data_IF_302608782390
#
_entry.id   IF_302608782390
#
_cell.length_a   1.000
_cell.length_b   1.000
_cell.length_c   1.000
_cell.angle_alpha   90.00
_cell.angle_beta   90.00
_cell.angle_gamma   90.00
#
_symmetry.space_group_name_H-M   'P 1'
#
loop_
_entity.id
_entity.type
_entity.pdbx_description
1 polymer ?
#
# COMPACT_ATOMS: atom_id res chain seq x y z
N UNK A 1 1.71 20.58 41.02
CA UNK A 1 3.29 21.31 41.63
C UNK A 1 3.86 20.95 40.40
N UNK A 2 4.31 20.46 39.74
CA UNK A 2 5.56 20.28 38.78
C UNK A 2 5.57 21.16 37.44
N UNK A 3 3.90 21.89 37.23
CA UNK A 3 3.40 22.34 36.05
C UNK A 3 3.42 23.74 36.25
N UNK A 4 3.87 24.52 37.86
CA UNK A 4 3.95 25.97 38.39
C UNK A 4 4.84 26.02 38.04
N UNK A 5 6.67 24.95 38.44
CA UNK A 5 7.74 25.29 38.37
C UNK A 5 7.90 25.53 36.84
N UNK A 6 7.75 25.17 35.73
CA UNK A 6 8.34 25.44 34.81
C UNK A 6 7.64 26.60 34.03
N UNK A 7 6.49 27.18 34.32
CA UNK A 7 6.25 28.54 33.77
C UNK A 7 6.47 29.42 34.66
N UNK A 8 7.06 29.16 35.73
CA UNK A 8 7.84 30.49 36.54
C UNK A 8 9.33 30.70 35.89
N UNK A 9 10.04 29.25 35.57
CA UNK A 9 11.02 29.39 35.28
C UNK A 9 11.52 30.19 33.95
N UNK A 10 10.39 29.98 32.77
CA UNK A 10 10.05 30.42 31.37
C UNK A 10 10.12 31.74 31.73
N UNK A 11 9.19 32.32 32.83
CA UNK A 11 8.87 33.71 32.73
C UNK A 11 10.17 34.33 33.29
N UNK A 12 10.81 34.09 33.78
CA UNK A 12 12.13 34.79 34.56
C UNK A 12 13.24 34.75 33.79
N UNK A 13 13.19 33.83 32.77
CA UNK A 13 14.31 33.66 31.45
C UNK A 13 13.81 34.84 30.41
N UNK A 14 12.98 34.65 30.29
CA UNK A 14 12.09 35.46 29.17
C UNK A 14 12.23 37.44 29.91
N UNK A 15 12.02 37.43 31.07
CA UNK A 15 12.03 39.15 31.48
C UNK A 15 13.95 38.93 31.75
N UNK A 16 14.46 38.27 32.00
CA UNK A 16 16.37 38.24 32.01
C UNK A 16 16.33 38.71 30.27
N UNK A 17 16.20 38.53 29.34
CA UNK A 17 16.04 38.64 28.04
C UNK A 17 15.65 39.66 27.63
N UNK A 18 14.89 39.98 27.75
CA UNK A 18 13.85 41.89 27.31
C UNK A 18 14.92 42.68 28.22
N UNK A 19 15.49 42.43 29.17
CA UNK A 19 16.88 43.13 29.36
C UNK A 19 18.52 43.17 28.79
N UNK A 20 18.39 42.55 28.26
CA UNK A 20 19.73 41.98 27.76
C UNK A 20 19.52 42.62 26.11
N UNK A 21 18.66 42.41 26.02
CA UNK A 21 17.64 42.79 23.90
C UNK A 21 18.13 44.64 24.01
N UNK A 22 18.05 45.47 25.56
CA UNK A 22 17.77 47.04 25.60
C UNK A 22 19.08 47.09 25.60
N UNK A 23 20.25 46.60 26.03
CA UNK A 23 21.34 46.96 26.50
C UNK A 23 22.71 46.55 25.06
N UNK A 24 22.01 45.70 24.57
CA UNK A 24 23.13 45.05 23.18
C UNK A 24 23.23 45.58 22.17
N UNK A 25 24.55 45.93 21.73
CA UNK A 25 24.93 46.35 20.34
C UNK A 25 24.35 45.35 19.47
N UNK A 26 23.87 45.46 18.02
CA UNK A 26 23.81 44.79 16.95
C UNK A 26 24.15 43.48 16.67
N UNK A 27 26.01 43.17 17.19
CA UNK A 27 26.35 42.06 16.85
C UNK A 27 25.82 40.64 17.69
N UNK A 28 25.80 41.29 19.33
CA UNK A 28 25.29 40.35 20.27
C UNK A 28 24.20 40.21 20.11
N UNK A 29 22.88 39.97 19.31
CA UNK A 29 21.93 40.08 19.22
C UNK A 29 21.58 38.96 18.12
N UNK A 30 22.62 39.16 16.96
CA UNK A 30 22.28 38.20 16.26
C UNK A 30 22.89 36.44 16.73
N UNK A 31 24.23 36.90 17.57
CA UNK A 31 24.50 35.31 18.41
C UNK A 31 23.80 34.76 19.58
N UNK A 32 23.20 35.50 20.09
CA UNK A 32 21.79 35.01 20.94
C UNK A 32 20.43 34.33 20.45
N UNK A 33 20.50 34.90 19.25
CA UNK A 33 19.08 34.29 18.59
C UNK A 33 19.67 33.39 18.04
N UNK A 34 20.96 32.98 17.24
CA UNK A 34 21.17 31.26 16.71
C UNK A 34 21.31 30.56 18.34
N UNK A 35 21.78 30.78 18.93
CA UNK A 35 21.71 29.87 19.88
C UNK A 35 20.68 29.77 21.28
N UNK A 36 19.54 30.24 20.81
CA UNK A 36 18.08 30.54 21.13
C UNK A 36 16.96 29.33 20.22
N UNK A 37 17.82 29.45 18.90
CA UNK A 37 17.05 28.57 17.76
C UNK A 37 17.25 27.30 17.97
N UNK A 38 18.42 27.13 17.38
CA UNK A 38 19.17 25.75 18.21
C UNK A 38 18.35 25.28 19.56
N UNK A 39 18.50 25.91 21.01
CA UNK A 39 17.78 25.45 22.29
C UNK A 39 16.46 25.26 22.08
N UNK A 40 15.78 25.85 21.70
CA UNK A 40 14.28 25.49 21.23
C UNK A 40 14.06 24.53 20.14
N UNK A 41 14.91 24.92 19.18
CA UNK A 41 14.45 23.43 17.98
C UNK A 41 14.45 22.25 19.56
N UNK A 42 15.81 22.28 19.79
CA UNK A 42 16.28 20.99 20.93
C UNK A 42 15.34 20.40 21.64
N UNK A 43 14.85 21.64 22.44
CA UNK A 43 13.64 21.26 23.33
C UNK A 43 12.29 20.89 22.57
N UNK A 44 11.88 21.82 21.50
CA UNK A 44 10.69 20.95 20.82
C UNK A 44 10.83 19.72 20.22
N UNK A 45 12.12 19.52 19.64
CA UNK A 45 12.13 17.92 19.22
C UNK A 45 12.42 16.97 20.20
N UNK A 46 12.90 17.52 21.33
CA UNK A 46 12.72 16.54 23.01
C UNK A 46 11.06 16.34 23.26
N UNK A 47 10.50 17.32 23.25
CA UNK A 47 8.93 17.29 23.50
C UNK A 47 7.81 16.94 22.44
N UNK A 48 8.18 17.27 21.36
CA UNK A 48 6.96 16.57 20.30
C UNK A 48 7.86 15.38 19.88
N UNK A 49 8.58 14.52 20.58
CA UNK A 49 8.76 13.19 20.10
C UNK A 49 7.87 12.35 20.79
N UNK A 50 7.47 12.60 22.00
CA UNK A 50 6.57 11.87 22.97
C UNK A 50 5.04 11.33 22.64
N UNK A 51 4.87 11.82 21.57
CA UNK A 51 3.26 11.47 20.52
C UNK A 51 3.32 11.26 19.60
N UNK A 52 4.52 10.39 19.13
CA UNK A 52 4.18 9.37 17.39
C UNK A 52 3.13 8.97 17.90
N UNK A 53 1.54 9.05 17.96
CA UNK A 53 0.54 8.88 17.87
C UNK A 53 -0.10 7.71 16.57
N UNK A 54 0.96 6.66 16.96
CA UNK A 54 0.06 5.21 15.89
C UNK A 54 -0.71 4.72 16.97
N UNK A 55 -2.21 4.59 16.31
CA UNK A 55 -2.91 3.21 17.14
C UNK A 55 -2.43 2.07 17.57
N UNK A 56 -1.15 1.78 18.31
CA UNK A 56 -0.86 0.74 18.54
C UNK A 56 -0.98 0.70 20.41
N UNK A 57 -1.56 -0.84 20.34
CA UNK A 57 -1.74 -1.05 22.04
C UNK A 57 -0.74 -0.56 22.82
N UNK A 58 0.12 -0.30 24.00
CA UNK A 58 0.70 -0.17 24.13
C UNK A 58 1.45 -1.63 24.76
N UNK A 59 0.28 -2.58 25.58
CA UNK A 59 0.25 -3.77 26.17
C UNK A 59 -0.30 -4.69 25.45
N UNK A 60 -0.14 -5.99 25.23
CA UNK A 60 -0.75 -7.11 24.49
C UNK A 60 -0.59 -8.68 25.61
N UNK A 61 -2.32 -8.70 25.30
CA UNK A 61 -1.98 -9.71 25.62
C UNK A 61 -1.81 -11.18 25.57
N UNK A 62 -0.56 -11.88 26.41
CA UNK A 62 -0.31 -13.53 25.93
C UNK A 62 -1.43 -14.61 26.26
N UNK A 63 -2.01 -15.55 25.40
CA UNK A 63 -2.85 -16.81 25.50
C UNK A 63 -2.50 -17.66 25.35
N UNK A 64 -2.84 -18.48 26.58
CA UNK A 64 -2.61 -19.79 26.77
C UNK A 64 -2.70 -20.77 25.58
N UNK A 65 -2.29 -22.27 26.02
CA UNK A 65 -2.41 -23.15 25.30
C UNK A 65 -4.27 -23.16 24.76
N UNK A 66 -5.06 -23.12 25.72
CA UNK A 66 -6.81 -23.05 26.08
C UNK A 66 -7.30 -21.83 25.05
N UNK A 67 -6.70 -20.74 24.60
CA UNK A 67 -7.05 -19.76 23.57
C UNK A 67 -7.67 -18.49 24.55
N UNK A 68 -7.54 -18.75 26.46
CA UNK A 68 -7.89 -17.91 26.55
C UNK A 68 -6.41 -16.97 27.34
N UNK A 69 -7.06 -15.82 28.11
CA UNK A 69 -6.11 -14.78 28.68
C UNK A 69 -5.35 -15.56 29.51
N UNK A 70 -3.77 -15.76 29.60
CA UNK A 70 -3.46 -16.17 30.84
C UNK A 70 -2.73 -15.15 31.93
N UNK A 71 -3.58 -13.79 31.49
CA UNK A 71 -2.92 -12.57 32.43
C UNK A 71 -1.61 -12.18 32.59
N UNK A 72 -0.69 -12.77 31.63
CA UNK A 72 0.39 -11.90 31.44
C UNK A 72 0.25 -11.17 30.86
N UNK A 73 0.60 -9.95 30.22
CA UNK A 73 1.10 -8.95 29.28
C UNK A 73 2.60 -9.09 29.06
N UNK A 74 2.26 -8.43 27.49
CA UNK A 74 3.87 -7.92 27.06
C UNK A 74 3.89 -6.47 26.31
N UNK A 75 4.73 -5.88 26.55
CA UNK A 75 4.93 -4.29 25.71
C UNK A 75 4.79 -5.13 24.46
N UNK A 76 4.11 -3.69 23.80
CA UNK A 76 4.10 -4.36 22.06
C UNK A 76 5.95 -3.53 21.61
N UNK A 77 6.59 -4.54 20.84
CA UNK A 77 8.00 -3.93 20.46
C UNK A 77 7.74 -2.87 19.71
N UNK A 78 8.62 -2.09 19.45
CA UNK A 78 8.62 -0.78 18.43
C UNK A 78 8.52 -1.15 17.37
N UNK A 79 9.21 -1.92 16.63
CA UNK A 79 9.39 -2.46 15.32
C UNK A 79 7.83 -2.82 15.05
N UNK A 80 6.88 -2.88 15.40
CA UNK A 80 5.26 -2.99 15.22
C UNK A 80 4.72 -0.98 14.70
N UNK A 81 5.53 0.04 15.26
CA UNK A 81 5.42 0.99 15.10
C UNK A 81 5.78 1.14 13.83
N UNK A 82 6.64 0.51 13.21
CA UNK A 82 7.56 1.23 11.87
C UNK A 82 6.61 1.53 11.06
N UNK A 83 7.16 2.81 9.98
CA UNK A 83 6.38 3.34 9.17
C UNK A 83 6.47 2.33 7.95
N UNK A 84 5.18 1.98 7.66
CA UNK A 84 4.73 0.82 6.56
C UNK A 84 5.18 1.45 5.46
N UNK A 85 6.08 0.76 4.47
CA UNK A 85 6.24 1.35 2.53
C UNK A 85 6.13 0.27 2.17
N UNK A 86 5.33 0.13 1.30
CA UNK A 86 4.53 -1.37 0.45
C UNK A 86 5.46 -1.37 -0.96
N UNK A 87 6.32 0.07 -1.56
CA UNK A 87 6.71 0.32 -2.42
C UNK A 87 8.00 -0.66 -1.78
N UNK A 88 8.75 -0.07 -1.03
CA UNK A 88 10.11 -0.58 -0.68
C UNK A 88 10.17 -2.15 -0.59
N UNK A 89 8.86 -2.53 0.37
CA UNK A 89 8.52 -4.50 0.10
C UNK A 89 8.22 -4.75 -1.19
N UNK A 90 7.83 -4.11 -1.87
CA UNK A 90 7.55 -4.82 -3.45
C UNK A 90 9.08 -5.06 -4.08
N UNK A 91 9.55 -3.65 -4.48
CA UNK A 91 10.85 -3.72 -4.76
C UNK A 91 12.52 -4.53 -3.83
N UNK A 92 12.12 -5.02 -2.42
CA UNK A 92 13.32 -5.67 -2.26
C UNK A 92 12.69 -7.29 -2.52
N UNK A 93 11.60 -7.41 -2.29
CA UNK A 93 10.74 -8.82 -2.53
C UNK A 93 11.06 -9.51 -3.83
N UNK A 94 10.72 -8.53 -4.84
CA UNK A 94 10.70 -9.00 -6.40
C UNK A 94 12.02 -9.04 -6.53
N UNK A 95 13.96 -8.13 -5.94
CA UNK A 95 14.70 -8.89 -6.56
C UNK A 95 15.15 -9.84 -5.33
N UNK A 96 14.90 -10.00 -4.02
CA UNK A 96 15.33 -10.94 -3.35
C UNK A 96 14.90 -12.35 -3.64
N UNK A 97 13.77 -12.64 -4.95
CA UNK A 97 12.64 -13.55 -5.25
C UNK A 97 13.70 -13.85 -6.32
N UNK A 98 14.31 -13.18 -6.65
CA UNK A 98 15.33 -13.35 -8.41
C UNK A 98 16.25 -14.69 -7.91
N UNK A 99 16.51 -14.39 -6.69
CA UNK A 99 18.15 -15.42 -6.22
C UNK A 99 17.67 -16.44 -5.78
N UNK A 100 16.59 -17.22 -5.96
CA UNK A 100 16.51 -18.82 -5.66
C UNK A 100 16.28 -19.11 -7.06
N UNK A 101 16.23 -18.57 -8.11
CA UNK A 101 16.08 -19.27 -9.72
C UNK A 101 17.48 -19.61 -9.71
N UNK A 102 17.04 -21.03 -10.94
CA UNK A 102 17.77 -21.85 -11.27
C UNK A 102 18.25 -21.05 -12.80
N UNK A 103 19.59 -20.76 -13.27
CA UNK A 103 19.64 -21.04 -14.41
C UNK A 103 19.36 -21.97 -15.51
N UNK A 104 18.74 -21.65 -16.27
CA UNK A 104 18.72 -22.18 -17.86
C UNK A 104 18.87 -21.65 -19.00
N UNK A 105 19.41 -22.18 -19.95
CA UNK A 105 20.25 -22.27 -21.13
C UNK A 105 19.97 -23.20 -22.64
N UNK A 106 19.76 -22.95 -23.75
CA UNK A 106 19.63 -23.53 -24.87
C UNK A 106 21.32 -24.24 -25.39
N UNK A 107 21.49 -25.23 -25.47
CA UNK A 107 22.41 -25.87 -25.97
C UNK A 107 23.55 -24.92 -26.84
N UNK A 108 24.81 -25.07 -26.85
CA UNK A 108 25.51 -23.76 -27.88
C UNK A 108 25.29 -24.29 -29.17
N UNK A 109 25.68 -25.73 -29.68
CA UNK A 109 25.33 -26.94 -30.37
C UNK A 109 24.20 -26.54 -31.32
N UNK A 110 23.26 -26.83 -30.34
CA UNK A 110 21.91 -27.09 -30.94
C UNK A 110 21.61 -26.12 -32.75
N UNK A 111 21.44 -26.87 -33.55
CA UNK A 111 21.03 -25.78 -35.25
C UNK A 111 22.42 -25.38 -35.52
N UNK A 112 23.54 -26.21 -35.13
CA UNK A 112 24.95 -25.49 -35.49
C UNK A 112 25.61 -26.95 -35.67
N UNK A 113 24.89 -28.13 -35.77
CA UNK A 113 25.97 -29.45 -35.92
C UNK A 113 25.43 -30.32 -37.63
N UNK A 114 24.73 -29.38 -38.00
CA UNK A 114 24.33 -29.67 -39.62
C UNK A 114 25.30 -28.64 -40.48
N UNK A 115 26.29 -29.43 -41.33
CA UNK A 115 26.66 -28.88 -42.53
C UNK A 115 25.89 -28.77 -43.38
N UNK A 116 25.31 -27.07 -43.73
CA UNK A 116 24.96 -26.90 -44.75
C UNK A 116 25.57 -25.05 -45.03
N UNK A 117 25.47 -24.63 -46.67
CA UNK A 117 25.57 -23.90 -47.21
C UNK A 117 24.74 -23.01 -48.33
N UNK A 118 24.86 -22.52 -48.13
CA UNK A 118 23.97 -21.45 -49.05
C UNK A 118 24.53 -21.77 -50.68
N UNK A 119 23.51 -21.92 -51.29
CA UNK A 119 23.90 -22.02 -52.83
C UNK A 119 23.88 -21.06 -53.62
N UNK A 120 24.09 -20.03 -53.10
CA UNK A 120 23.84 -18.70 -53.63
C UNK A 120 22.71 -18.24 -54.54
N UNK A 121 22.90 -17.54 -55.85
CA UNK A 121 22.03 -16.75 -56.78
C UNK A 121 22.02 -17.49 -57.85
N UNK A 122 21.00 -17.41 -58.99
CA UNK A 122 20.67 -18.18 -59.46
C UNK A 122 20.05 -19.83 -59.89
N UNK A 123 19.52 -20.17 -58.38
CA UNK A 123 18.81 -21.11 -58.47
C UNK A 123 17.03 -20.49 -58.18
N UNK A 124 16.51 -21.06 -58.26
CA UNK A 124 14.77 -20.65 -58.07
C UNK A 124 14.35 -20.76 -56.23
N UNK A 125 15.25 -20.56 -55.54
CA UNK A 125 15.38 -20.55 -54.19
C UNK A 125 16.29 -19.57 -53.35
N UNK A 126 15.42 -19.26 -52.09
CA UNK A 126 15.62 -18.68 -51.17
C UNK A 126 17.45 -18.90 -50.59
N UNK A 127 17.90 -17.70 -50.75
CA UNK A 127 19.43 -18.21 -50.19
C UNK A 127 20.08 -18.33 -48.54
N UNK A 128 19.15 -18.94 -48.08
CA UNK A 128 19.82 -19.51 -47.13
C UNK A 128 20.32 -21.05 -47.51
N UNK A 129 21.30 -20.99 -45.89
CA UNK A 129 22.12 -22.16 -45.96
C UNK A 129 21.27 -23.63 -45.92
N UNK A 130 21.72 -24.65 -46.99
CA UNK A 130 20.93 -25.86 -47.46
C UNK A 130 21.69 -26.59 -46.45
N UNK A 131 21.51 -27.77 -46.25
CA UNK A 131 21.72 -29.06 -45.91
C UNK A 131 22.20 -29.77 -46.93
N UNK A 132 23.69 -30.24 -47.26
CA UNK A 132 24.61 -31.21 -48.74
C UNK A 132 24.08 -32.56 -48.54
N UNK A 133 24.73 -33.19 -49.75
CA UNK A 133 24.01 -34.06 -50.35
C UNK A 133 22.77 -34.66 -50.30
N UNK A 134 22.37 -35.73 -50.78
CA UNK A 134 21.57 -36.16 -51.56
C UNK A 134 20.69 -37.54 -50.72
N UNK A 135 19.88 -38.56 -51.22
CA UNK A 135 19.23 -39.63 -50.92
C UNK A 135 18.62 -39.40 -49.25
N UNK A 136 18.20 -38.49 -48.65
CA UNK A 136 17.69 -37.90 -47.87
C UNK A 136 16.23 -37.02 -48.07
N UNK A 137 15.28 -36.89 -47.03
CA UNK A 137 14.25 -36.01 -46.91
C UNK A 137 15.00 -34.79 -46.34
N UNK A 138 16.33 -34.87 -45.75
CA UNK A 138 16.80 -33.57 -45.01
C UNK A 138 17.49 -32.99 -45.75
N UNK A 139 18.28 -33.78 -47.15
CA UNK A 139 18.98 -32.83 -48.08
C UNK A 139 18.26 -31.54 -48.92
N UNK A 140 19.25 -30.69 -48.81
CA UNK A 140 18.62 -29.58 -49.79
C UNK A 140 17.56 -28.39 -49.18
N UNK A 141 17.18 -29.13 -47.74
CA UNK A 141 16.05 -28.16 -46.86
C UNK A 141 17.27 -26.86 -46.18
N UNK A 142 16.64 -25.87 -46.10
CA UNK A 142 17.37 -24.74 -45.22
C UNK A 142 17.23 -25.26 -43.77
N UNK A 143 18.48 -24.40 -43.52
CA UNK A 143 19.31 -24.65 -42.11
C UNK A 143 20.08 -23.60 -41.51
N UNK A 144 20.60 -23.80 -39.84
CA UNK A 144 21.31 -22.46 -39.37
C UNK A 144 20.35 -21.16 -39.05
N UNK A 145 19.22 -20.53 -39.74
CA UNK A 145 18.35 -19.44 -39.41
C UNK A 145 17.40 -19.93 -38.73
N UNK A 146 17.50 -18.67 -37.93
CA UNK A 146 16.29 -18.99 -37.00
C UNK A 146 14.10 -18.82 -37.30
N UNK A 147 14.35 -18.48 -38.84
CA UNK A 147 13.15 -19.15 -39.34
C UNK A 147 13.15 -20.54 -39.91
N UNK A 148 13.95 -21.21 -39.68
CA UNK A 148 14.44 -22.44 -40.27
C UNK A 148 13.82 -23.58 -39.47
N UNK A 149 13.37 -24.48 -39.63
CA UNK A 149 12.64 -26.17 -38.74
C UNK A 149 14.11 -26.56 -38.76
N UNK A 150 14.09 -27.04 -37.34
CA UNK A 150 15.53 -27.41 -37.05
C UNK A 150 16.91 -26.54 -37.12
N UNK A 151 16.82 -25.42 -36.94
CA UNK A 151 17.74 -23.79 -37.42
C UNK A 151 18.02 -23.66 -35.85
N UNK A 152 18.74 -22.86 -35.57
CA UNK A 152 19.37 -22.20 -34.57
C UNK A 152 18.11 -21.16 -33.89
N UNK A 153 17.79 -20.97 -32.75
CA UNK A 153 17.19 -19.56 -32.14
C UNK A 153 18.02 -18.64 -32.51
N UNK A 154 17.06 -17.13 -32.47
CA UNK A 154 18.31 -15.88 -32.50
C UNK A 154 18.38 -15.58 -31.06
N UNK A 155 18.88 -15.23 -30.36
CA UNK A 155 20.03 -14.48 -29.40
C UNK A 155 19.49 -15.85 -27.93
N UNK A 156 20.34 -16.95 -28.58
CA UNK A 156 19.78 -18.15 -27.89
C UNK A 156 20.34 -17.86 -26.02
N UNK A 157 19.47 -18.30 -24.95
CA UNK A 157 19.62 -18.10 -23.69
C UNK A 157 20.74 -18.75 -23.25
N UNK A 158 21.73 -17.62 -22.70
CA UNK A 158 22.67 -18.04 -22.19
C UNK A 158 22.83 -18.16 -20.59
N UNK A 159 23.88 -18.78 -20.06
CA UNK A 159 24.01 -19.15 -18.49
C UNK A 159 24.55 -18.11 -17.69
N UNK A 160 25.03 -17.24 -18.66
CA UNK A 160 25.65 -16.16 -17.68
C UNK A 160 25.17 -14.87 -17.83
N UNK A 161 23.53 -14.92 -18.28
CA UNK A 161 22.54 -14.09 -17.66
C UNK A 161 22.67 -13.84 -16.43
N UNK A 162 22.41 -12.36 -16.11
CA UNK A 162 22.75 -11.76 -14.52
C UNK A 162 21.10 -12.36 -13.75
N UNK A 163 20.87 -13.20 -13.66
CA UNK A 163 20.12 -13.68 -12.21
C UNK A 163 19.76 -13.58 -11.25
N UNK A 164 20.84 -13.24 -10.47
CA UNK A 164 21.03 -12.56 -9.14
C UNK A 164 20.80 -10.93 -9.31
N UNK A 165 20.45 -10.49 -7.64
CA UNK A 165 20.36 -9.29 -7.89
C UNK A 165 20.57 -8.87 -6.15
N UNK A 166 21.54 -7.91 -6.01
CA UNK A 166 22.31 -7.49 -4.79
C UNK A 166 21.41 -6.60 -4.46
N UNK A 167 20.86 -6.35 -3.10
CA UNK A 167 19.57 -5.33 -2.71
C UNK A 167 20.96 -4.96 -0.98
N UNK A 168 20.52 -3.80 -0.58
CA UNK A 168 21.18 -3.17 0.56
C UNK A 168 20.29 -3.83 1.57
N UNK A 169 21.33 -3.87 2.14
CA UNK A 169 21.22 -4.58 3.75
C UNK A 169 20.30 -3.25 4.67
N UNK A 170 20.36 -2.34 4.47
CA UNK A 170 19.50 -1.18 5.48
C UNK A 170 17.40 -1.60 4.74
N UNK A 171 18.03 -1.57 3.14
CA UNK A 171 16.41 -1.54 2.46
C UNK A 171 16.13 -3.44 2.86
N UNK A 172 16.60 -4.10 2.78
CA UNK A 172 15.76 -5.44 3.37
C UNK A 172 15.65 -5.24 5.40
N UNK A 173 16.32 -4.66 5.66
CA UNK A 173 16.13 -4.86 6.91
C UNK A 173 14.65 -3.76 6.91
N UNK A 174 14.93 -3.13 6.49
CA UNK A 174 13.21 -1.86 6.34
C UNK A 174 12.15 -2.44 5.66
N UNK A 175 12.42 -3.38 5.06
CA UNK A 175 11.25 -3.87 4.69
C UNK A 175 10.76 -4.76 5.48
N UNK A 176 11.38 -5.78 6.13
CA UNK A 176 11.15 -6.46 7.39
C UNK A 176 10.34 -6.06 8.31
N UNK A 177 11.27 -4.78 9.07
CA UNK A 177 10.35 -3.72 9.61
C UNK A 177 8.84 -3.32 9.18
N UNK A 178 8.64 -2.77 7.75
CA UNK A 178 7.67 -2.59 7.20
C UNK A 178 6.71 -3.98 7.15
N UNK A 179 7.03 -5.16 6.97
CA UNK A 179 5.95 -5.82 7.19
C UNK A 179 5.50 -6.78 8.22
N UNK A 180 6.11 -6.52 9.36
CA UNK A 180 6.03 -6.38 10.44
C UNK A 180 4.87 -5.50 11.44
N UNK A 181 5.20 -4.21 10.94
CA UNK A 181 4.45 -2.99 11.29
C UNK A 181 3.00 -3.64 10.45
N UNK A 182 2.96 -3.82 9.53
CA UNK A 182 1.90 -4.19 8.86
C UNK A 182 0.80 -5.44 8.92
N UNK A 183 1.61 -6.78 10.50
CA UNK A 183 0.92 -7.23 10.64
C UNK A 183 0.25 -7.63 11.88
N UNK A 184 0.28 -6.33 12.66
CA UNK A 184 -0.33 -5.85 13.48
C UNK A 184 -1.66 -5.17 13.37
N UNK A 185 -1.83 -4.63 12.10
CA UNK A 185 -3.11 -4.07 11.61
C UNK A 185 -3.72 -4.74 11.14
N UNK A 186 -5.01 -4.80 11.40
CA UNK A 186 -6.29 -5.79 11.43
C UNK A 186 -6.68 -5.29 9.66
N UNK A 187 -6.93 -4.56 9.39
CA UNK A 187 -7.16 -4.12 8.43
C UNK A 187 -6.41 -4.31 6.65
N UNK A 188 -4.86 -4.34 7.46
CA UNK A 188 -4.46 -4.84 6.22
C UNK A 188 -3.81 -6.73 6.31
N UNK A 189 -4.00 -7.44 7.04
CA UNK A 189 -4.19 -8.66 7.48
C UNK A 189 -5.45 -9.11 6.90
N UNK A 190 -6.75 -8.71 6.69
CA UNK A 190 -7.71 -8.77 6.21
C UNK A 190 -7.83 -8.97 4.96
N UNK A 191 -7.48 -7.49 4.40
CA UNK A 191 -6.71 -7.05 2.50
C UNK A 191 -6.58 -8.25 2.25
N UNK A 192 -5.25 -8.64 3.07
CA UNK A 192 -4.56 -9.97 2.23
C UNK A 192 -5.25 -11.21 2.19
N UNK A 193 -6.73 -11.08 2.83
CA UNK A 193 -6.93 -12.29 2.74
C UNK A 193 -7.06 -13.30 3.49
N UNK A 194 -6.38 -13.46 4.83
CA UNK A 194 -6.51 -14.27 5.93
C UNK A 194 -7.78 -14.17 6.70
N UNK A 195 -8.63 -14.78 7.34
CA UNK A 195 -10.02 -14.73 8.34
C UNK A 195 -9.22 -14.83 9.35
N UNK A 196 -9.45 -13.61 9.66
CA UNK A 196 -9.03 -13.03 10.92
C UNK A 196 -10.58 -12.83 12.30
N UNK A 197 -11.72 -12.19 11.73
CA UNK A 197 -12.89 -12.45 12.33
C UNK A 197 -12.92 -12.59 13.45
N UNK A 198 -12.67 -14.14 13.99
CA UNK A 198 -13.15 -14.76 15.34
C UNK A 198 -12.11 -14.52 16.24
N UNK A 199 -10.68 -13.63 15.81
CA UNK A 199 -9.31 -14.18 16.32
C UNK A 199 -9.32 -13.07 17.50
N UNK A 200 -8.86 -13.03 18.94
CA UNK A 200 -9.63 -12.23 20.10
C UNK A 200 -8.07 -10.92 20.36
N UNK A 201 -7.34 -11.15 19.10
CA UNK A 201 -6.26 -9.85 19.10
C UNK A 201 -4.74 -10.23 17.99
N UNK A 202 -4.50 -9.21 17.36
CA UNK A 202 -4.31 -8.90 16.26
C UNK A 202 -2.65 -7.52 16.86
N UNK A 203 -1.23 -8.06 17.19
CA UNK A 203 -0.75 -9.37 17.04
C UNK A 203 -1.36 -10.23 18.03
N UNK A 204 -1.18 -11.77 17.45
CA UNK A 204 -1.21 -12.59 18.33
C UNK A 204 -0.51 -13.46 19.08
N UNK A 205 -0.25 -13.27 20.08
CA UNK A 205 0.84 -13.81 20.97
C UNK A 205 0.54 -15.02 22.13
N UNK A 206 1.31 -16.08 22.12
CA UNK A 206 0.87 -17.40 22.84
C UNK A 206 2.30 -17.67 23.61
N UNK A 207 1.50 -18.29 24.73
CA UNK A 207 2.55 -18.54 25.56
C UNK A 207 3.82 -19.87 24.64
N UNK A 208 4.80 -19.53 25.80
CA UNK A 208 6.21 -20.48 25.45
C UNK A 208 5.85 -21.87 25.28
N UNK A 209 4.94 -22.58 25.44
CA UNK A 209 4.53 -23.97 25.64
C UNK A 209 4.52 -24.64 24.63
N UNK A 210 3.61 -23.45 23.76
CA UNK A 210 3.63 -24.30 22.12
C UNK A 210 5.31 -24.26 21.67
N UNK A 211 6.54 -23.84 22.20
CA UNK A 211 8.00 -24.50 21.74
C UNK A 211 8.04 -25.70 21.52
N UNK A 212 7.25 -26.33 22.75
CA UNK A 212 7.68 -27.85 22.92
C UNK A 212 6.61 -28.94 22.82
N UNK A 213 5.84 -28.34 21.79
CA UNK A 213 4.60 -29.13 20.96
C UNK A 213 5.17 -30.38 20.17
N UNK A 214 5.21 -31.52 20.23
CA UNK A 214 5.75 -32.40 19.45
C UNK A 214 4.79 -33.13 18.70
N UNK A 215 3.64 -33.41 18.87
CA UNK A 215 2.29 -33.92 18.12
C UNK A 215 1.79 -33.18 17.07
N UNK A 216 1.31 -33.11 16.27
CA UNK A 216 0.69 -32.60 14.95
C UNK A 216 -1.22 -32.50 15.63
N UNK A 217 -1.51 -33.47 16.54
CA UNK A 217 -3.19 -33.15 17.12
C UNK A 217 -2.77 -31.96 18.15
N UNK A 218 -1.66 -32.14 18.85
CA UNK A 218 -1.32 -30.54 19.63
C UNK A 218 -1.51 -29.15 19.13
N UNK A 219 -1.09 -29.28 17.68
CA UNK A 219 -0.72 -28.01 17.08
C UNK A 219 -2.11 -27.74 16.42
N UNK A 220 -2.74 -28.63 16.03
CA UNK A 220 -4.35 -28.69 15.36
C UNK A 220 -5.29 -27.85 16.81
N UNK A 221 -5.40 -28.77 17.54
CA UNK A 221 -6.13 -28.35 18.76
C UNK A 221 -5.80 -27.08 19.25
N UNK A 222 -4.77 -26.54 19.36
CA UNK A 222 -4.10 -25.05 19.89
C UNK A 222 -4.96 -24.06 18.48
N UNK A 223 -5.04 -24.57 17.48
CA UNK A 223 -5.09 -23.19 16.36
C UNK A 223 -6.72 -23.13 16.24
N UNK A 224 -7.22 -24.35 16.79
CA UNK A 224 -9.05 -24.39 16.99
C UNK A 224 -9.31 -23.37 18.04
N UNK A 225 -8.65 -23.53 19.05
CA UNK A 225 -8.78 -22.65 20.62
C UNK A 225 -8.38 -21.26 19.89
N UNK A 226 -7.09 -20.97 19.48
CA UNK A 226 -7.13 -19.54 19.23
C UNK A 226 -7.67 -19.28 17.83
N UNK A 227 -8.72 -20.08 17.70
CA UNK A 227 -10.00 -19.44 16.19
C UNK A 227 -9.23 -19.18 15.01
N UNK A 228 -7.92 -19.56 14.80
CA UNK A 228 -7.29 -19.34 13.67
C UNK A 228 -7.45 -20.47 12.53
N UNK A 229 -8.17 -21.24 13.37
CA UNK A 229 -8.73 -22.78 12.05
C UNK A 229 -9.42 -22.61 11.04
N UNK A 230 -10.05 -21.38 10.82
CA UNK A 230 -10.86 -21.04 9.33
C UNK A 230 -10.08 -20.46 8.36
N UNK A 231 -9.08 -19.79 8.37
CA UNK A 231 -7.62 -19.58 7.86
C UNK A 231 -7.14 -20.87 7.06
N UNK A 232 -6.91 -21.78 8.06
CA UNK A 232 -6.46 -23.21 7.72
C UNK A 232 -7.48 -23.49 6.86
N UNK A 233 -8.85 -23.61 7.07
CA UNK A 233 -9.97 -24.66 6.28
C UNK A 233 -10.03 -23.93 4.98
N UNK A 234 -9.81 -22.44 4.84
CA UNK A 234 -9.37 -21.41 3.55
C UNK A 234 -8.75 -22.43 2.94
N UNK A 235 -7.42 -22.57 2.86
CA UNK A 235 -5.87 -23.40 2.86
C UNK A 235 -6.50 -24.70 2.09
N UNK A 236 -7.58 -25.18 2.90
CA UNK A 236 -8.09 -26.67 2.40
C UNK A 236 -8.74 -26.30 1.35
N UNK A 237 -9.80 -25.71 1.34
CA UNK A 237 -10.73 -25.18 0.15
C UNK A 237 -9.86 -24.71 -1.09
N UNK A 238 -8.49 -24.36 -1.09
CA UNK A 238 -8.02 -23.45 -1.99
C UNK A 238 -7.15 -24.57 -3.20
N UNK A 239 -6.97 -25.68 -2.22
CA UNK A 239 -6.23 -26.98 -3.00
C UNK A 239 -6.35 -27.09 -4.20
N UNK A 240 -5.55 -26.82 -5.59
CA UNK A 240 -5.85 -26.96 -7.02
C UNK A 240 -5.00 -27.41 -7.81
N UNK A 241 -5.28 -28.03 -8.86
CA UNK A 241 -3.92 -28.10 -9.51
C UNK A 241 -3.63 -26.69 -10.44
N UNK A 242 -2.43 -27.03 -10.49
CA UNK A 242 -1.97 -25.74 -11.47
C UNK A 242 -2.59 -25.64 -12.99
N UNK A 243 -2.95 -24.33 -13.40
CA UNK A 243 -3.36 -24.11 -14.68
C UNK A 243 -1.99 -24.12 -15.74
N UNK A 244 -1.71 -24.64 -16.64
CA UNK A 244 -0.55 -24.33 -17.75
C UNK A 244 0.80 -25.87 -17.48
N UNK A 245 1.66 -25.35 -18.34
CA UNK A 245 2.83 -26.44 -18.10
C UNK A 245 3.62 -26.67 -17.05
N UNK A 246 3.28 -25.93 -15.85
CA UNK A 246 3.68 -26.15 -14.61
C UNK A 246 3.43 -27.51 -13.89
N UNK A 247 2.57 -28.05 -14.77
CA UNK A 247 2.32 -29.49 -13.59
C UNK A 247 3.29 -30.75 -14.41
N UNK A 248 3.89 -30.22 -15.52
CA UNK A 248 5.13 -31.04 -15.62
C UNK A 248 6.45 -31.08 -15.21
N UNK A 249 6.77 -29.73 -14.17
CA UNK A 249 7.48 -29.25 -14.06
C UNK A 249 7.34 -28.91 -12.79
N UNK A 250 7.38 -30.19 -11.94
CA UNK A 250 6.95 -31.01 -10.45
C UNK A 250 6.18 -29.25 -9.75
N UNK A 251 5.62 -28.67 -10.19
CA UNK A 251 4.49 -27.85 -9.54
C UNK A 251 3.13 -28.08 -9.96
N UNK A 252 3.05 -28.99 -9.68
CA UNK A 252 1.36 -29.83 -10.03
C UNK A 252 0.24 -29.21 -8.79
N UNK A 253 0.59 -28.83 -7.77
CA UNK A 253 -0.64 -28.32 -7.08
C UNK A 253 -0.10 -26.93 -6.57
N UNK A 254 -1.15 -26.24 -6.35
CA UNK A 254 -1.15 -25.08 -5.49
C UNK A 254 -2.30 -24.71 -4.56
N UNK A 255 -2.20 -23.62 -3.29
CA UNK A 255 -2.68 -23.59 -2.33
C UNK A 255 -2.52 -22.56 -1.64
N UNK A 256 -3.47 -21.53 -0.93
CA UNK A 256 -2.88 -20.38 -0.14
C UNK A 256 -2.19 -20.68 0.88
N UNK A 257 -1.35 -19.99 1.34
CA UNK A 257 -0.51 -19.51 2.69
C UNK A 257 -0.95 -18.83 3.47
N UNK A 258 -1.78 -19.70 4.55
CA UNK A 258 -2.34 -19.32 5.55
C UNK A 258 -1.28 -18.65 6.98
N UNK A 259 -1.38 -18.93 8.07
CA UNK A 259 -0.71 -18.13 8.79
C UNK A 259 0.63 -18.50 9.05
N UNK A 260 1.63 -17.55 9.43
CA UNK A 260 2.67 -17.95 9.68
C UNK A 260 3.16 -17.87 11.35
N UNK A 261 3.90 -19.00 11.61
CA UNK A 261 3.89 -19.17 13.15
C UNK A 261 5.97 -18.24 13.28
N UNK A 262 6.41 -17.75 14.29
CA UNK A 262 7.44 -16.86 14.17
C UNK A 262 7.49 -17.52 16.37
N UNK A 263 9.14 -18.11 16.18
CA UNK A 263 9.70 -18.73 17.50
C UNK A 263 10.77 -18.46 17.39
N UNK A 264 11.11 -18.87 19.10
CA UNK A 264 12.17 -18.11 19.40
C UNK A 264 12.85 -19.67 19.34
N UNK A 265 13.02 -20.46 19.97
CA UNK A 265 13.54 -22.00 19.86
C UNK A 265 12.46 -22.80 19.20
N UNK A 266 13.66 -24.08 19.08
CA UNK A 266 12.86 -25.39 18.47
C UNK A 266 13.42 -26.31 19.18
N UNK A 267 12.19 -26.36 20.28
CA UNK A 267 12.02 -27.54 21.18
C UNK A 267 11.49 -28.75 20.61
N UNK A 268 10.53 -29.04 19.11
CA UNK A 268 9.94 -29.71 18.83
C UNK A 268 8.52 -29.00 18.16
N UNK A 269 8.51 -27.74 18.27
CA UNK A 269 7.37 -26.70 17.26
C UNK A 269 7.22 -27.14 15.60
N UNK A 270 8.35 -27.20 15.24
CA UNK A 270 9.21 -27.35 13.70
C UNK A 270 8.21 -28.82 13.35
N UNK A 271 8.59 -29.94 13.92
CA UNK A 271 7.79 -31.19 13.76
C UNK A 271 6.57 -30.91 14.32
N UNK A 272 5.91 -30.70 14.75
CA UNK A 272 4.47 -30.47 14.86
C UNK A 272 3.70 -29.58 14.08
N UNK A 273 3.94 -28.58 13.69
CA UNK A 273 3.16 -27.53 12.69
C UNK A 273 3.93 -28.04 11.29
N UNK A 274 4.75 -28.05 11.04
CA UNK A 274 5.47 -28.66 9.42
C UNK A 274 4.34 -29.40 8.60
N UNK A 275 3.22 -30.25 8.89
CA UNK A 275 2.65 -31.04 8.55
C UNK A 275 1.57 -30.44 7.89
N UNK A 276 0.93 -29.56 8.59
CA UNK A 276 -0.33 -28.79 8.27
C UNK A 276 -0.05 -27.62 7.20
N UNK A 277 -0.89 -27.69 5.87
CA UNK A 277 -1.28 -27.39 5.12
C UNK A 277 -1.05 -26.13 5.25
N UNK A 278 -0.08 -24.91 4.80
CA UNK A 278 -0.19 -23.42 4.53
C UNK A 278 0.23 -22.51 5.31
N UNK A 279 0.57 -23.02 7.29
CA UNK A 279 1.31 -22.66 8.51
C UNK A 279 2.78 -22.52 7.25
N UNK A 280 3.91 -21.35 7.77
CA UNK A 280 5.13 -21.25 7.73
C UNK A 280 5.34 -21.12 8.69
N UNK A 281 6.72 -21.86 9.13
CA UNK A 281 7.02 -21.56 10.85
C UNK A 281 8.83 -20.56 10.33
N UNK A 282 9.11 -19.59 10.90
CA UNK A 282 10.15 -18.96 10.92
C UNK A 282 10.88 -18.76 12.71
N UNK A 283 12.32 -19.07 12.50
CA UNK A 283 12.79 -18.28 13.94
C UNK A 283 12.74 -16.84 13.80
N UNK A 284 12.57 -15.80 14.85
CA UNK A 284 12.89 -14.47 14.68
C UNK A 284 13.99 -14.48 15.07
N UNK A 285 15.26 -14.87 14.58
CA UNK A 285 16.73 -14.50 14.34
C UNK A 285 16.90 -14.37 13.04
N UNK A 286 15.73 -15.65 12.46
CA UNK A 286 16.13 -15.22 11.13
C UNK A 286 14.73 -15.15 10.23
N UNK A 287 13.98 -14.08 10.20
CA UNK A 287 12.87 -13.23 9.48
C UNK A 287 13.36 -13.14 8.21
N UNK A 288 12.47 -14.12 7.07
CA UNK A 288 12.64 -14.04 5.88
C UNK A 288 11.44 -12.94 4.97
N UNK A 289 11.90 -11.93 4.93
CA UNK A 289 10.17 -11.09 3.65
C UNK A 289 9.48 -12.15 2.97
N UNK A 290 10.11 -13.03 2.47
CA UNK A 290 9.53 -13.73 1.04
C UNK A 290 8.30 -14.68 1.72
N UNK A 291 8.66 -14.98 3.10
CA UNK A 291 7.57 -15.40 4.10
C UNK A 291 6.50 -14.19 4.79
N UNK A 292 7.32 -13.01 5.27
CA UNK A 292 6.33 -12.19 5.93
C UNK A 292 5.48 -11.53 5.21
N UNK A 293 6.02 -11.39 3.78
CA UNK A 293 5.26 -10.92 2.50
C UNK A 293 4.84 -11.39 1.13
N UNK A 294 4.62 -12.43 1.59
CA UNK A 294 4.27 -13.40 0.00
C UNK A 294 3.94 -12.24 -0.92
N UNK A 295 4.68 -12.92 -2.37
CA UNK A 295 3.81 -11.86 -3.12
C UNK A 295 4.27 -10.51 -3.48
N UNK A 296 4.94 -9.99 -2.00
CA UNK A 296 4.99 -8.79 -2.24
C UNK A 296 4.24 -7.79 -1.50
N UNK A 297 2.85 -8.33 -1.28
CA UNK A 297 1.73 -7.77 -0.39
C UNK A 297 1.57 -8.08 1.13
N UNK A 298 1.69 -7.18 2.05
CA UNK A 298 2.29 -6.64 3.47
C UNK A 298 1.11 -7.58 4.01
N UNK A 299 0.94 -7.28 5.59
CA UNK A 299 -0.20 -7.60 6.11
C UNK A 299 -0.62 -8.98 5.86
N UNK A 300 0.63 -9.99 6.18
CA UNK A 300 0.42 -11.89 6.35
C UNK A 300 -0.46 -12.04 8.46
N UNK A 301 -1.15 -12.57 8.16
CA UNK A 301 -1.57 -13.19 9.84
C UNK A 301 -0.57 -13.55 10.34
N UNK A 302 0.53 -13.38 11.25
CA UNK A 302 1.56 -14.03 12.03
C UNK A 302 1.20 -14.11 13.66
N UNK A 303 1.50 -15.55 14.56
CA UNK A 303 1.03 -15.57 15.24
C UNK A 303 2.84 -15.96 16.07
N UNK A 304 2.59 -15.60 17.10
CA UNK A 304 3.97 -15.00 17.99
C UNK A 304 4.00 -16.10 18.99
N UNK A 305 5.21 -16.95 19.34
CA UNK A 305 5.64 -16.98 21.25
C UNK A 305 5.97 -15.65 21.77
N UNK A 306 5.39 -15.70 23.09
CA UNK A 306 6.14 -15.22 23.95
C UNK A 306 7.58 -14.38 24.17
N UNK A 307 7.78 -15.75 24.43
CA UNK A 307 9.54 -15.06 24.16
C UNK A 307 10.20 -14.91 22.72
N UNK A 308 9.96 -15.17 21.52
CA UNK A 308 10.04 -14.58 20.18
C UNK A 308 9.41 -13.13 20.13
N UNK A 309 8.52 -12.87 20.83
CA UNK A 309 7.31 -11.51 20.26
C UNK A 309 8.74 -10.62 21.90
N UNK A 310 8.83 -10.74 22.85
CA UNK A 310 9.96 -9.84 23.44
C UNK A 310 11.53 -9.49 22.74
N UNK A 311 11.87 -10.74 21.85
CA UNK A 311 13.05 -10.61 21.52
C UNK A 311 13.41 -9.53 20.63
N UNK A 312 11.99 -9.10 19.74
CA UNK A 312 12.22 -8.20 18.69
C UNK A 312 12.45 -7.02 19.20
N UNK A 313 12.46 -6.97 20.59
CA UNK A 313 12.88 -5.20 21.01
C UNK A 313 14.90 -5.27 21.10
N UNK A 314 15.11 -6.71 20.99
CA UNK A 314 16.77 -6.68 21.38
C UNK A 314 16.86 -6.73 20.11
N UNK A 315 16.34 -7.37 19.00
CA UNK A 315 16.57 -7.78 17.34
C UNK A 315 16.80 -6.34 16.78
N UNK A 316 15.27 -5.14 16.55
CA UNK A 316 15.84 -4.20 16.16
C UNK A 316 15.84 -2.78 16.84
N UNK A 317 15.75 -2.89 18.27
CA UNK A 317 15.52 -1.59 18.98
C UNK A 317 14.49 -0.73 19.17
N UNK A 318 14.71 0.67 19.36
CA UNK A 318 13.78 1.26 19.89
C UNK A 318 14.23 2.86 18.93
N UNK A 319 13.19 3.68 18.50
CA UNK A 319 14.02 4.98 17.88
C UNK A 319 15.09 5.43 18.90
N UNK A 320 14.63 5.49 20.40
CA UNK A 320 15.52 5.73 21.79
C UNK A 320 17.25 4.47 21.85
N UNK A 321 17.04 3.57 21.91
CA UNK A 321 17.80 2.31 21.85
C UNK A 321 18.30 1.94 20.31
N UNK A 322 19.35 1.71 20.37
CA UNK A 322 19.72 1.03 18.87
C UNK A 322 19.74 -0.28 19.53
N UNK A 323 19.70 -1.10 18.29
CA UNK A 323 19.56 -2.95 18.18
C UNK A 323 20.71 -3.34 18.94
N UNK A 324 20.61 -4.33 19.66
CA UNK A 324 22.04 -5.37 20.28
C UNK A 324 22.53 -5.64 19.44
N UNK A 325 21.36 -7.19 18.55
CA UNK A 325 22.20 -7.43 17.79
C UNK A 325 22.41 -7.70 16.70
N UNK A 326 22.14 -6.32 15.64
CA UNK A 326 21.90 -5.77 14.69
C UNK A 326 23.31 -4.62 14.73
N UNK A 327 24.64 -5.00 14.21
CA UNK A 327 25.49 -4.14 14.29
C UNK A 327 24.81 -2.76 12.94
N UNK A 328 25.34 -1.44 13.86
CA UNK A 328 24.84 -0.30 13.13
C UNK A 328 23.27 0.02 13.10
N UNK A 329 22.22 -0.65 13.77
CA UNK A 329 20.84 -0.47 13.16
C UNK A 329 19.83 0.21 13.99
N UNK A 330 18.89 1.35 12.97
CA UNK A 330 18.55 1.97 14.67
C UNK A 330 16.86 1.80 13.58
N UNK A 331 15.76 1.77 14.11
CA UNK A 331 14.34 2.25 13.31
C UNK A 331 14.11 3.29 12.30
N UNK A 332 13.75 3.22 10.88
CA UNK A 332 13.30 4.00 10.25
C UNK A 332 12.49 4.55 10.78
N UNK A 333 12.99 6.29 10.60
CA UNK A 333 12.30 7.37 11.02
C UNK A 333 10.63 7.58 10.44
N UNK A 334 9.63 8.11 10.59
CA UNK A 334 8.51 8.30 10.46
C UNK A 334 9.18 9.82 9.21
N UNK A 335 8.42 9.68 8.27
CA UNK A 335 7.96 11.26 7.56
C UNK A 335 7.40 12.19 7.86
N UNK A 336 6.14 11.59 8.48
CA UNK A 336 4.65 12.33 8.85
C UNK A 336 4.41 11.31 10.26
N UNK A 337 4.68 11.99 11.41
CA UNK A 337 4.14 11.66 12.76
C UNK A 337 2.85 11.15 12.75
N UNK A 338 1.83 11.75 12.36
CA UNK A 338 0.36 11.66 12.52
C UNK A 338 0.05 11.57 11.02
N UNK A 339 -0.29 10.17 11.04
CA UNK A 339 -1.19 9.77 9.26
C UNK A 339 -2.52 9.87 9.30
N UNK A 340 -2.83 10.21 10.10
CA UNK A 340 -4.47 10.82 9.88
C UNK A 340 -4.73 11.74 9.70
N UNK A 341 -4.47 12.13 8.59
CA UNK A 341 -4.78 13.17 7.58
C UNK A 341 -6.43 13.97 7.62
N UNK A 342 -7.41 13.23 8.04
CA UNK A 342 -8.60 13.85 8.30
C UNK A 342 -9.22 14.52 9.62
N UNK A 343 -8.18 14.02 10.65
CA UNK A 343 -8.30 14.82 11.76
C UNK A 343 -7.37 15.72 12.14
N UNK A 344 -6.27 15.82 11.01
CA UNK A 344 -5.28 17.10 10.97
C UNK A 344 -5.36 17.99 10.33
N UNK A 345 -6.58 17.64 8.95
CA UNK A 345 -7.85 18.84 8.29
C UNK A 345 -8.84 19.20 8.52
N UNK A 346 -9.09 18.66 10.01
CA UNK A 346 -10.52 19.15 10.50
C UNK A 346 -10.13 19.69 11.90
N UNK A 347 -8.83 19.65 12.29
CA UNK A 347 -8.22 20.71 13.31
C UNK A 347 -8.66 21.92 12.97
N UNK A 348 -8.97 22.86 14.51
CA UNK A 348 -9.63 24.24 14.41
C UNK A 348 -8.56 25.01 14.28
N UNK A 349 -7.23 24.62 14.52
CA UNK A 349 -6.03 25.59 14.11
C UNK A 349 -6.12 26.16 12.46
N UNK A 350 -6.42 24.72 12.11
CA UNK A 350 -6.23 24.79 10.07
C UNK A 350 -7.84 25.07 9.73
N UNK A 351 -8.45 24.68 10.29
CA UNK A 351 -9.97 25.54 10.02
C UNK A 351 -10.26 27.01 9.99
N UNK A 352 -9.27 27.60 11.04
CA UNK A 352 -9.64 28.98 11.51
C UNK A 352 -9.01 29.70 10.57
N UNK A 353 -7.99 29.13 9.88
CA UNK A 353 -7.07 29.86 8.63
C UNK A 353 -7.66 29.58 7.33
N UNK A 354 -8.56 29.09 7.44
CA UNK A 354 -8.85 28.63 5.83
C UNK A 354 -10.63 29.31 5.56
N UNK A 355 -10.30 29.77 4.19
CA UNK A 355 -11.22 30.44 3.70
C UNK A 355 -12.76 29.57 3.34
N UNK A 356 -14.06 30.63 3.20
CA UNK A 356 -15.09 29.41 3.11
C UNK A 356 -14.51 29.01 1.36
N UNK A 357 -15.15 27.44 1.85
CA UNK A 357 -14.77 26.73 0.16
C UNK A 357 -15.96 27.07 -0.85
N UNK A 358 -15.27 27.15 -2.12
CA UNK A 358 -16.32 27.64 -3.26
C UNK A 358 -16.77 25.95 -3.87
N UNK A 359 -17.74 25.85 -3.42
CA UNK A 359 -18.64 24.54 -4.54
C UNK A 359 -19.64 24.85 -5.60
N UNK A 360 -19.13 25.99 -6.36
CA UNK A 360 -20.07 26.42 -7.28
C UNK A 360 -19.05 26.12 -8.14
N UNK A 361 -19.78 24.67 -9.20
CA UNK A 361 -19.42 24.11 -10.34
C UNK A 361 -19.87 25.32 -11.63
N UNK A 362 -18.90 25.97 -11.80
CA UNK A 362 -18.99 26.62 -13.68
C UNK A 362 -19.40 25.80 -14.34
N UNK A 363 -20.53 25.20 -14.81
CA UNK A 363 -20.55 24.56 -16.33
C UNK A 363 -20.43 25.71 -17.37
N UNK A 364 -20.05 24.90 -18.72
CA UNK A 364 -20.52 25.87 -19.97
C UNK A 364 -21.76 25.99 -20.14
N UNK A 365 -22.16 27.18 -19.85
CA UNK A 365 -23.20 27.56 -20.15
C UNK A 365 -23.24 27.73 -21.86
N UNK A 366 -24.49 26.70 -22.53
CA UNK A 366 -24.12 26.84 -24.03
C UNK A 366 -24.45 28.34 -24.85
N UNK A 367 -23.87 28.72 -25.29
CA UNK A 367 -24.31 30.12 -25.89
C UNK A 367 -25.70 29.69 -27.12
N UNK A 368 -26.90 30.07 -26.78
CA UNK A 368 -27.77 29.75 -27.52
C UNK A 368 -27.42 31.14 -28.35
N UNK A 369 -28.15 31.18 -30.07
CA UNK A 369 -28.66 32.24 -30.33
C UNK A 369 -29.65 33.09 -30.22
N UNK A 370 -29.09 34.68 -29.36
CA UNK A 370 -30.55 35.46 -29.13
C UNK A 370 -31.42 35.95 -30.52
N UNK A 371 -30.65 35.65 -31.83
CA UNK A 371 -31.50 35.81 -32.79
C UNK A 371 -32.85 34.71 -33.40
N UNK A 372 -32.86 33.33 -32.63
CA UNK A 372 -33.15 32.36 -32.89
C UNK A 372 -33.76 32.20 -31.48
N UNK A 373 -33.49 32.18 -30.51
CA UNK A 373 -34.13 32.20 -28.74
C UNK A 373 -34.26 33.65 -28.11
N UNK A 374 -35.67 33.80 -28.26
CA UNK A 374 -36.24 35.25 -27.71
C UNK A 374 -36.00 34.87 -26.28
N UNK A 375 -35.96 33.95 -25.41
CA UNK A 375 -35.53 34.33 -23.74
C UNK A 375 -34.13 34.82 -23.88
N UNK A 376 -33.03 34.73 -24.47
CA UNK A 376 -32.27 34.85 -24.44
C UNK A 376 -31.52 36.38 -25.30
N UNK A 377 -32.50 36.60 -25.75
CA UNK A 377 -32.42 38.13 -26.57
C UNK A 377 -32.76 38.87 -25.50
N UNK A 378 -34.01 38.76 -24.59
CA UNK A 378 -34.46 39.19 -23.48
C UNK A 378 -33.37 39.92 -22.62
N UNK A 379 -32.81 38.40 -22.28
CA UNK A 379 -32.07 38.53 -21.40
C UNK A 379 -30.91 39.29 -21.44
N UNK A 380 -30.25 39.54 -23.00
CA UNK A 380 -29.16 40.12 -22.75
C UNK A 380 -29.70 41.86 -23.78
N UNK A 381 -30.80 41.82 -24.16
CA UNK A 381 -31.53 43.29 -24.88
C UNK A 381 -33.05 43.46 -24.25
N UNK A 382 -33.34 43.70 -23.18
CA UNK A 382 -34.84 43.90 -22.77
C UNK A 382 -35.60 45.13 -23.70
N UNK A 383 -34.39 45.62 -23.78
CA UNK A 383 -35.49 46.77 -25.44
C UNK A 383 -36.25 45.98 -26.46
N UNK A 384 -35.75 44.77 -26.90
CA UNK A 384 -36.05 43.58 -27.72
C UNK A 384 -37.55 43.90 -27.57
N UNK A 385 -38.25 43.19 -26.35
CA UNK A 385 -39.41 43.59 -26.77
C UNK A 385 -40.46 44.06 -26.95
N UNK A 386 -39.55 45.50 -26.83
CA UNK A 386 -40.62 46.45 -27.07
C UNK A 386 -40.74 46.65 -28.44
N UNK A 387 -39.23 46.94 -29.26
CA UNK A 387 -38.93 46.94 -30.43
C UNK A 387 -39.90 46.51 -31.36
N UNK A 388 -39.82 44.88 -30.98
CA UNK A 388 -40.67 43.52 -31.68
C UNK A 388 -41.95 43.56 -31.39
N UNK A 389 -42.80 43.87 -30.22
CA UNK A 389 -44.34 44.58 -30.24
C UNK A 389 -44.23 45.72 -31.31
N UNK A 390 -43.83 47.06 -31.12
CA UNK A 390 -43.92 48.23 -32.20
C UNK A 390 -44.09 47.68 -33.44
N UNK A 391 -42.87 46.65 -33.72
CA UNK A 391 -42.90 46.18 -35.24
C UNK A 391 -44.06 45.30 -35.64
N UNK A 392 -44.48 44.10 -34.59
CA UNK A 392 -45.50 43.81 -35.30
C UNK A 392 -47.30 44.17 -35.03
N UNK A 393 -47.18 45.51 -34.34
CA UNK A 393 -47.92 46.28 -34.15
C UNK A 393 -48.50 47.37 -35.59
N UNK A 394 -46.93 47.34 -35.74
CA UNK A 394 -46.85 48.35 -37.21
C UNK A 394 -46.89 47.61 -38.20
N UNK A 395 -46.88 46.07 -38.11
CA UNK A 395 -47.05 45.28 -39.74
C UNK A 395 -48.24 44.50 -39.99
N UNK A 396 -48.85 44.61 -38.83
CA UNK A 396 -50.34 43.82 -38.59
C UNK A 396 -51.20 44.27 -38.55
N UNK A 397 -52.13 44.85 -39.25
CA UNK A 397 -53.32 45.88 -38.81
C UNK A 397 -54.31 45.55 -37.98
N UNK A 398 -54.55 43.95 -38.03
CA UNK A 398 -55.42 43.12 -37.57
C UNK A 398 -55.24 43.17 -36.10
N UNK A 399 -53.71 43.09 -35.73
CA UNK A 399 -53.59 42.70 -34.65
C UNK A 399 -53.51 43.55 -33.95
N UNK A 400 -53.10 44.99 -34.37
CA UNK A 400 -53.07 46.83 -33.71
C UNK A 400 -54.74 46.70 -33.81
N UNK A 401 -55.64 46.09 -34.31
CA UNK A 401 -57.36 46.14 -34.34
C UNK A 401 -57.40 45.56 -32.99
N UNK A 402 -56.68 44.25 -32.87
CA UNK A 402 -57.26 43.33 -31.67
C UNK A 402 -56.46 43.74 -30.46
N UNK A 403 -55.57 44.56 -29.92
CA UNK A 403 -55.29 45.56 -28.96
C UNK A 403 -55.66 46.06 -28.99
N UNK A 404 -56.11 47.13 -29.87
CA UNK A 404 -57.15 48.68 -29.42
C UNK A 404 -58.39 48.30 -29.09
N UNK A 405 -59.19 47.29 -29.50
CA UNK A 405 -60.39 47.19 -28.66
C UNK A 405 -60.54 46.49 -27.24
N UNK A 406 -61.17 47.74 -26.56
CA UNK A 406 -60.99 47.55 -25.34
C UNK A 406 -61.46 46.02 -24.89
N UNK A 407 -60.37 45.51 -24.04
CA UNK A 407 -60.74 43.49 -23.43
C UNK A 407 -62.12 44.45 -23.00
N UNK A 408 -63.11 43.73 -23.48
CA UNK A 408 -64.17 43.69 -22.80
C UNK A 408 -63.88 42.63 -21.66
N UNK A 409 -64.85 43.47 -20.19
CA UNK A 409 -64.31 42.95 -18.92
C UNK A 409 -65.30 41.67 -18.77
N UNK A 410 -64.87 40.52 -18.36
CA UNK A 410 -65.86 39.51 -18.58
C UNK A 410 -66.80 39.71 -17.57
N UNK A 411 -68.82 40.25 -18.11
CA UNK A 411 -69.29 40.49 -17.36
C UNK A 411 -69.17 39.68 -15.81
N UNK A 412 -69.18 40.47 -14.68
CA UNK A 412 -69.36 39.27 -13.59
C UNK A 412 -70.69 38.84 -13.60
N UNK A 413 -70.70 37.65 -13.80
CA UNK A 413 -72.01 36.64 -13.29
C UNK A 413 -72.56 36.78 -11.76
N UNK A 414 -73.96 38.09 -11.63
CA UNK A 414 -74.08 37.96 -10.36
C UNK A 414 -74.46 36.81 -9.29
N UNK A 415 -73.78 36.98 -8.36
CA UNK A 415 -74.47 35.56 -7.40
C UNK A 415 -75.30 35.64 -7.15
N UNK A 416 -76.10 34.62 -7.32
CA UNK A 416 -77.45 34.87 -6.26
C UNK A 416 -76.73 35.21 -5.22
N UNK A 417 -78.24 36.03 -4.66
CA UNK A 417 -78.23 36.02 -3.27
C UNK A 417 -77.93 34.40 -2.20
N UNK A 418 -78.05 34.27 -1.26
CA UNK A 418 -77.93 33.05 -0.37
C UNK A 418 -79.74 33.37 0.08
N UNK A 419 -80.36 32.37 -0.29
CA UNK A 419 -81.71 32.85 0.53
C UNK A 419 -81.42 31.96 1.83
N UNK A 420 -81.59 32.74 3.04
CA UNK A 420 -81.41 32.17 4.48
C UNK A 420 -82.58 31.19 4.75
#
# INVERSE_FOLDING_TARGET
MKAQFSSLYLKNHIRRFDTLLKEGGAPVRKHWCSLMCDHLTCISQKIMFLRSQACARPLISVFSDKGESSGKNVVMPAVFRAPIRPDVVNFVHTNMRKNNRQPYAVSELAGHQTSAESWGTGRAVARIPRVRGGGTHRSGQGAFGNMCRGGRMFAPTKTWRRWHRRINTPQKRYAICSALAASAIPALVMSKGHRIEEIPEVPLVVEDKVEGYKKTKEAVLLLKKLKAWNDIKKVYASQRMRAGKGKMRNRRRIQRKGPCIVYNQDAGLTKAFRNIPGITLQNVNQLNLLRLAPGGHVGRFCIWTESAFRKLDELYGTWRKTSSLKKNYKLPMHKMTNTDLSRILKSEEIQKALRAPNKKIKRRVLKKNPLKNLKIMLKLNPYAKTARRHAILKHDPAIKAKMLKPKKRPAKKAHAKPKA
#
